data_IF_860299090264
#
_entry.id   IF_860299090264
#
_cell.length_a   1.000
_cell.length_b   1.000
_cell.length_c   1.000
_cell.angle_alpha   90.00
_cell.angle_beta   90.00
_cell.angle_gamma   90.00
#
_symmetry.space_group_name_H-M   'P 1'
#
loop_
_entity.id
_entity.type
_entity.pdbx_description
1 polymer ?
#
# COMPACT_ATOMS: atom_id res chain seq x y z
N UNK A 1 -11.13 -4.39 -32.70
CA UNK A 1 -11.30 -4.12 -31.11
C UNK A 1 -11.69 -2.95 -30.62
N UNK A 2 -12.26 -3.24 -29.52
CA UNK A 2 -12.89 -2.38 -28.83
C UNK A 2 -11.18 -1.66 -27.72
N UNK A 3 -11.47 -0.41 -27.72
CA UNK A 3 -10.18 0.01 -26.89
C UNK A 3 -10.57 -0.88 -25.35
N UNK A 4 -9.97 -1.74 -24.78
CA UNK A 4 -9.41 -2.22 -23.66
C UNK A 4 -10.07 -0.83 -22.54
N UNK A 5 -10.85 -0.90 -21.79
CA UNK A 5 -11.23 0.48 -20.90
C UNK A 5 -10.02 0.67 -19.64
N UNK A 6 -9.66 1.89 -19.68
CA UNK A 6 -8.17 2.02 -19.18
C UNK A 6 -8.48 1.50 -17.72
N UNK A 7 -7.26 1.14 -16.60
CA UNK A 7 -7.48 0.57 -15.39
C UNK A 7 -7.17 1.64 -14.59
N UNK A 8 -6.99 1.62 -13.64
CA UNK A 8 -6.21 2.74 -12.61
C UNK A 8 -5.14 1.69 -12.01
N UNK A 9 -4.00 1.95 -11.44
CA UNK A 9 -3.14 1.59 -10.65
C UNK A 9 -2.70 2.38 -9.54
N UNK A 10 -3.12 1.94 -8.47
CA UNK A 10 -2.67 2.32 -7.26
C UNK A 10 -1.99 2.06 -6.48
N UNK A 11 -0.50 2.62 -6.16
CA UNK A 11 0.79 2.07 -5.61
C UNK A 11 0.73 2.52 -4.14
N UNK A 12 0.66 2.01 -2.79
CA UNK A 12 1.09 2.00 -1.54
C UNK A 12 2.13 2.54 -1.27
N UNK A 13 2.39 3.82 -0.17
CA UNK A 13 3.69 3.85 0.42
C UNK A 13 4.29 2.17 1.66
N UNK A 14 5.12 2.31 1.57
CA UNK A 14 5.99 1.72 2.74
C UNK A 14 7.09 1.19 2.87
N UNK A 15 7.84 3.08 2.78
CA UNK A 15 9.61 2.44 3.03
C UNK A 15 10.21 1.81 1.48
N UNK A 16 11.24 1.72 1.44
CA UNK A 16 11.72 0.66 0.55
C UNK A 16 11.35 -0.97 0.23
N UNK A 17 10.46 -1.03 0.80
CA UNK A 17 9.32 -2.28 -0.25
C UNK A 17 8.58 -1.88 -0.99
N UNK A 18 8.67 -0.04 -1.50
CA UNK A 18 7.99 0.00 -2.48
C UNK A 18 9.08 -0.17 -3.92
N UNK A 19 10.06 -0.21 -3.77
CA UNK A 19 10.64 -1.09 -4.98
C UNK A 19 10.04 -2.45 -5.80
N UNK A 20 9.54 -3.08 -5.06
CA UNK A 20 8.42 -4.32 -5.12
C UNK A 20 7.80 -3.02 -6.67
N UNK A 21 7.19 -1.88 -6.33
CA UNK A 21 6.26 -1.45 -7.81
C UNK A 21 6.92 -1.72 -8.72
N UNK A 22 8.44 -1.73 -8.84
CA UNK A 22 9.11 -1.71 -10.48
C UNK A 22 9.11 -3.24 -10.53
N UNK A 23 9.07 -3.85 -9.62
CA UNK A 23 8.95 -5.55 -10.63
C UNK A 23 7.49 -5.41 -11.00
N UNK A 24 6.29 -4.82 -10.25
CA UNK A 24 5.00 -4.34 -10.83
C UNK A 24 4.66 -4.11 -12.34
N UNK A 25 5.55 -2.98 -12.28
CA UNK A 25 5.43 -1.94 -13.48
C UNK A 25 6.19 -2.91 -14.53
N UNK A 26 6.79 -4.07 -14.14
CA UNK A 26 7.86 -4.68 -15.36
C UNK A 26 7.17 -5.66 -16.26
N UNK A 27 6.16 -6.82 -14.88
CA UNK A 27 5.29 -7.54 -15.32
C UNK A 27 3.88 -7.10 -15.75
N UNK A 28 3.29 -5.60 -15.60
CA UNK A 28 2.58 -4.84 -16.75
C UNK A 28 3.44 -4.77 -17.97
N UNK A 29 4.58 -4.11 -18.13
CA UNK A 29 4.86 -3.99 -19.10
C UNK A 29 4.91 -4.88 -19.99
N UNK A 30 5.58 -6.01 -19.61
CA UNK A 30 5.26 -7.60 -20.36
C UNK A 30 4.40 -7.85 -20.74
N UNK A 31 3.13 -7.39 -20.52
CA UNK A 31 1.42 -7.64 -20.87
C UNK A 31 1.56 -7.17 -21.60
N UNK A 32 2.04 -5.84 -22.69
CA UNK A 32 1.61 -4.55 -22.85
C UNK A 32 0.25 -4.12 -21.85
N UNK A 33 0.24 -3.84 -20.79
CA UNK A 33 -0.88 -3.43 -20.07
C UNK A 33 -0.16 -1.73 -19.25
N UNK A 34 -1.27 -1.05 -20.12
CA UNK A 34 -0.99 0.00 -19.46
C UNK A 34 -1.79 0.88 -18.69
N UNK A 35 -1.72 1.27 -17.67
CA UNK A 35 -2.94 2.23 -16.84
C UNK A 35 -3.29 3.34 -17.10
N UNK A 36 -4.44 3.62 -17.50
CA UNK A 36 -4.72 4.85 -17.50
C UNK A 36 -5.06 6.19 -16.77
N UNK A 37 -4.48 5.65 -15.67
CA UNK A 37 -4.23 6.39 -14.11
C UNK A 37 -3.33 6.07 -13.18
N UNK A 38 -2.45 6.14 -12.67
CA UNK A 38 -1.72 5.76 -11.61
C UNK A 38 -1.48 6.48 -10.13
N UNK A 39 -1.46 6.25 -9.38
CA UNK A 39 -1.94 7.22 -8.23
C UNK A 39 -1.12 6.31 -7.35
N UNK A 40 0.14 7.37 -6.48
CA UNK A 40 0.62 6.89 -5.39
C UNK A 40 1.18 7.81 -3.86
N UNK A 41 1.06 6.80 -3.30
CA UNK A 41 1.57 7.63 -1.86
C UNK A 41 3.12 7.31 -1.47
N UNK A 42 4.01 8.27 -0.74
CA UNK A 42 4.95 8.27 -0.17
C UNK A 42 6.16 7.61 -1.31
N UNK A 43 6.71 6.25 -0.95
CA UNK A 43 7.74 5.45 -2.21
C UNK A 43 6.47 5.55 -3.33
N UNK A 44 5.73 4.97 -3.13
CA UNK A 44 5.02 4.22 -4.34
C UNK A 44 4.72 5.52 -4.93
N UNK A 45 4.19 7.24 -4.54
CA UNK A 45 4.01 8.25 -5.53
C UNK A 45 5.63 8.44 -6.30
N UNK A 46 6.97 7.67 -5.59
CA UNK A 46 7.91 8.26 -6.70
C UNK A 46 8.30 7.10 -7.76
N UNK A 47 7.77 6.13 -7.39
CA UNK A 47 7.82 5.31 -8.32
C UNK A 47 6.76 5.41 -9.64
N UNK A 48 5.28 6.05 -8.92
CA UNK A 48 4.48 6.08 -9.89
C UNK A 48 4.71 7.70 -10.94
N UNK A 49 5.05 8.80 -10.42
CA UNK A 49 5.92 9.82 -10.94
C UNK A 49 7.12 9.70 -12.20
N UNK A 50 8.32 8.61 -11.93
CA UNK A 50 9.34 8.71 -12.90
C UNK A 50 8.65 7.58 -13.87
N UNK A 51 7.74 6.27 -13.69
CA UNK A 51 7.43 5.70 -14.50
C UNK A 51 6.21 6.95 -15.62
N UNK A 52 5.13 7.69 -14.94
CA UNK A 52 4.77 8.64 -15.52
C UNK A 52 5.53 9.91 -16.44
N UNK A 53 6.88 10.09 -15.83
CA UNK A 53 7.28 10.64 -16.68
C UNK A 53 8.35 10.36 -17.68
N UNK A 54 7.90 8.87 -17.79
CA UNK A 54 8.73 8.23 -19.01
C UNK A 54 10.19 7.50 -18.71
N UNK A 55 10.25 7.68 -17.51
CA UNK A 55 11.67 6.96 -17.31
C UNK A 55 11.58 5.22 -17.58
N UNK A 56 12.35 4.03 -18.34
CA UNK A 56 12.02 2.96 -18.13
C UNK A 56 12.23 2.46 -17.15
N UNK A 57 11.61 1.27 -17.12
CA UNK A 57 10.91 0.10 -15.92
C UNK A 57 12.35 -0.17 -15.51
N UNK A 58 13.49 -0.64 -16.56
CA UNK A 58 14.48 -0.96 -16.53
C UNK A 58 15.34 -0.98 -16.10
N UNK A 59 15.25 0.94 -15.96
CA UNK A 59 16.50 1.92 -15.96
C UNK A 59 16.22 1.90 -14.65
N UNK A 60 14.70 2.18 -13.96
CA UNK A 60 14.31 2.15 -12.76
C UNK A 60 15.22 1.02 -11.55
N UNK A 61 14.98 -0.09 -12.40
CA UNK A 61 15.45 -1.46 -11.26
C UNK A 61 16.84 -1.22 -11.41
N UNK A 62 17.57 -0.74 -12.31
CA UNK A 62 19.02 -0.60 -12.25
C UNK A 62 19.28 0.32 -11.04
N UNK A 63 18.80 1.40 -11.23
CA UNK A 63 19.21 2.69 -9.79
C UNK A 63 18.24 1.87 -8.77
N UNK A 64 16.78 1.21 -8.20
CA UNK A 64 16.75 1.05 -7.24
C UNK A 64 18.01 -0.29 -6.60
N UNK A 65 18.76 -1.75 -7.36
CA UNK A 65 19.85 -2.42 -6.71
C UNK A 65 20.41 -1.21 -6.91
N UNK A 66 21.14 -0.45 -7.26
CA UNK A 66 22.20 0.38 -6.66
C UNK A 66 22.02 1.74 -5.65
N UNK A 67 20.83 1.88 -4.94
CA UNK A 67 20.49 2.35 -3.73
C UNK A 67 20.89 2.05 -2.60
N UNK A 68 21.77 3.23 -1.77
CA UNK A 68 22.37 2.69 -0.57
C UNK A 68 21.58 4.01 0.43
N UNK A 69 21.46 3.18 1.30
CA UNK A 69 21.31 4.19 2.71
C UNK A 69 21.49 6.09 2.60
N UNK A 70 22.46 5.89 2.43
CA UNK A 70 23.56 7.53 2.16
C UNK A 70 22.90 8.09 0.83
N UNK A 71 22.15 7.51 -0.11
CA UNK A 71 21.33 8.38 -0.60
C UNK A 71 19.90 8.83 -1.03
N UNK A 72 19.64 8.20 0.62
CA UNK A 72 18.42 8.54 1.20
C UNK A 72 17.66 9.33 2.58
N UNK A 73 18.76 8.73 3.31
CA UNK A 73 19.10 9.40 4.85
C UNK A 73 20.68 10.00 5.22
N UNK A 74 20.29 10.66 5.59
CA UNK A 74 21.08 11.71 6.09
C UNK A 74 21.07 12.03 7.50
N UNK A 75 21.25 11.69 8.48
CA UNK A 75 20.93 11.92 10.06
C UNK A 75 20.76 13.47 10.13
N UNK A 76 20.23 14.55 10.90
CA UNK A 76 20.35 15.93 10.88
C UNK A 76 20.99 16.29 12.14
N UNK A 77 22.20 15.42 12.69
CA UNK A 77 22.96 15.45 13.33
C UNK A 77 22.76 16.72 13.94
N UNK A 78 23.31 18.44 13.51
CA UNK A 78 23.35 19.22 14.02
C UNK A 78 21.88 19.89 14.61
N UNK A 79 20.89 19.23 14.10
CA UNK A 79 19.03 20.20 14.54
C UNK A 79 18.41 19.16 15.85
N UNK A 80 19.21 17.82 15.57
CA UNK A 80 18.77 16.77 16.89
C UNK A 80 19.43 17.14 17.99
N UNK A 81 21.06 17.64 17.72
CA UNK A 81 21.64 17.87 19.03
C UNK A 81 21.38 18.94 19.54
N UNK A 82 21.26 20.42 18.64
CA UNK A 82 20.59 21.31 19.59
C UNK A 82 19.27 21.96 19.74
N UNK A 83 18.36 21.12 19.37
CA UNK A 83 16.79 21.14 19.45
C UNK A 83 16.34 20.05 20.04
N UNK A 84 17.26 19.00 20.49
CA UNK A 84 16.34 17.88 20.87
C UNK A 84 15.05 17.02 20.73
N UNK A 85 14.20 17.65 21.67
CA UNK A 85 13.01 17.04 20.88
C UNK A 85 12.03 18.24 20.30
N UNK A 86 12.74 19.25 19.87
CA UNK A 86 12.03 20.24 19.17
C UNK A 86 12.85 20.15 17.67
N UNK A 87 13.34 19.34 17.23
CA UNK A 87 13.90 18.71 15.85
C UNK A 87 12.33 18.28 15.06
N UNK A 88 12.15 19.10 13.68
CA UNK A 88 11.02 18.60 13.54
C UNK A 88 11.58 16.82 12.46
N UNK A 89 12.35 16.57 12.56
CA UNK A 89 12.93 15.16 11.99
C UNK A 89 14.05 14.69 12.17
N UNK A 90 14.21 13.78 12.02
CA UNK A 90 15.36 12.75 12.29
C UNK A 90 16.82 12.83 10.97
N UNK A 91 16.05 12.84 9.67
CA UNK A 91 16.96 12.98 8.71
C UNK A 91 16.38 14.30 7.64
N UNK A 92 17.52 14.76 7.26
CA UNK A 92 17.62 15.61 6.41
C UNK A 92 17.14 15.67 5.01
N UNK A 93 15.95 16.50 4.29
CA UNK A 93 15.59 16.20 2.89
C UNK A 93 16.44 16.03 1.88
N UNK A 94 17.21 17.27 1.67
CA UNK A 94 18.25 16.99 0.82
C UNK A 94 18.66 16.22 -0.32
N UNK A 95 18.84 15.09 0.60
CA UNK A 95 19.54 13.65 -0.24
C UNK A 95 18.28 12.37 -1.26
N UNK A 96 17.09 12.64 -0.15
CA UNK A 96 15.70 12.32 -0.79
C UNK A 96 15.43 13.13 -2.06
N UNK A 97 15.14 14.84 -2.04
CA UNK A 97 15.03 15.67 -3.15
C UNK A 97 15.90 15.46 -4.20
N UNK A 98 17.19 15.12 -4.16
CA UNK A 98 18.22 15.21 -5.02
C UNK A 98 18.05 13.96 -5.80
N UNK A 99 17.75 13.19 -5.67
CA UNK A 99 17.37 11.55 -5.74
C UNK A 99 15.71 11.82 -6.70
N UNK A 100 14.86 12.30 -5.95
CA UNK A 100 13.57 12.82 -6.43
C UNK A 100 13.94 13.56 -8.01
N UNK A 101 14.38 14.62 -8.10
CA UNK A 101 14.84 15.49 -9.24
C UNK A 101 15.43 14.50 -9.96
N UNK A 102 16.32 13.55 -9.52
CA UNK A 102 17.35 13.31 -10.52
C UNK A 102 16.60 11.55 -11.45
N UNK A 103 15.42 11.78 -11.06
CA UNK A 103 14.68 10.47 -11.80
C UNK A 103 13.47 11.02 -12.53
N UNK A 104 12.71 12.44 -11.89
CA UNK A 104 12.03 12.63 -12.60
C UNK A 104 12.40 13.98 -12.98
N UNK A 105 13.11 14.77 -13.11
CA UNK A 105 13.81 15.97 -13.58
C UNK A 105 13.15 17.19 -13.14
N UNK A 106 13.07 18.39 -14.29
CA UNK A 106 12.21 19.56 -13.81
C UNK A 106 10.78 19.62 -14.78
N UNK A 107 10.15 19.15 -14.02
CA UNK A 107 8.48 19.11 -14.90
C UNK A 107 7.31 19.21 -13.85
N UNK A 108 6.28 19.74 -14.53
CA UNK A 108 5.14 19.89 -13.90
C UNK A 108 4.23 18.60 -13.96
N UNK A 109 2.84 18.65 -13.54
CA UNK A 109 1.94 17.74 -13.89
C UNK A 109 1.47 18.46 -15.22
N UNK A 110 2.02 19.53 -16.01
CA UNK A 110 1.12 19.47 -17.44
C UNK A 110 2.11 18.61 -18.24
N UNK A 111 3.59 18.76 -18.09
CA UNK A 111 4.12 17.98 -18.84
C UNK A 111 4.39 16.87 -18.77
N UNK A 112 3.63 15.69 -18.30
CA UNK A 112 3.30 14.69 -17.99
C UNK A 112 2.27 13.86 -19.20
N UNK A 113 2.68 13.10 -20.45
CA UNK A 113 1.90 12.00 -20.67
C UNK A 113 0.62 11.41 -20.38
N UNK A 114 1.41 10.74 -19.05
CA UNK A 114 0.92 9.79 -18.08
C UNK A 114 0.03 10.30 -17.53
N UNK A 115 -1.41 10.01 -17.19
CA UNK A 115 -1.95 10.84 -15.71
C UNK A 115 -1.39 10.11 -14.33
N UNK A 116 -1.36 11.11 -13.98
CA UNK A 116 -0.48 11.01 -12.43
C UNK A 116 -1.37 11.51 -11.00
N UNK A 117 -1.33 10.47 -10.00
CA UNK A 117 -2.12 11.46 -9.29
C UNK A 117 -1.08 11.25 -7.74
N UNK A 118 -0.70 12.31 -6.89
CA UNK A 118 0.56 12.29 -5.73
C UNK A 118 -0.47 12.82 -4.72
N UNK A 119 -0.21 11.70 -3.47
CA UNK A 119 -1.02 11.52 -2.37
C UNK A 119 0.20 12.56 -1.29
N UNK A 120 -0.84 13.63 -0.89
CA UNK A 120 0.00 14.37 0.13
C UNK A 120 -1.21 14.41 1.34
N UNK A 121 -0.75 15.14 2.48
CA UNK A 121 -1.66 15.75 3.76
C UNK A 121 -1.27 17.40 3.90
N UNK A 122 -1.99 18.15 4.07
CA UNK A 122 -1.71 19.30 4.32
C UNK A 122 -1.54 19.25 5.81
N UNK A 123 -0.45 19.81 6.79
CA UNK A 123 0.00 19.33 8.06
C UNK A 123 -0.86 20.87 8.74
N UNK A 124 -1.07 22.12 8.30
CA UNK A 124 -2.61 22.88 8.90
C UNK A 124 -3.63 22.34 9.23
N UNK A 125 -4.48 21.47 7.81
CA UNK A 125 -5.16 21.37 8.04
C UNK A 125 -6.22 19.94 8.20
N UNK A 126 -4.84 18.79 7.93
CA UNK A 126 -5.37 17.23 8.24
C UNK A 126 -5.57 17.37 6.76
N UNK A 127 -6.19 18.05 5.73
CA UNK A 127 -6.55 17.06 4.59
C UNK A 127 -6.17 16.84 4.06
N UNK A 128 -6.67 15.79 2.86
CA UNK A 128 -5.50 15.15 1.54
C UNK A 128 -5.72 16.04 0.47
N UNK A 129 -4.42 16.10 0.13
CA UNK A 129 -4.33 16.79 -1.56
C UNK A 129 -4.01 15.97 -2.35
N UNK A 130 -4.29 15.91 -3.13
CA UNK A 130 -3.79 14.94 -4.58
C UNK A 130 -3.62 15.61 -5.62
N UNK A 131 -2.26 15.83 -5.61
CA UNK A 131 -1.73 16.86 -6.96
C UNK A 131 -1.70 15.87 -8.14
N UNK A 132 -1.58 16.56 -9.07
CA UNK A 132 -2.67 15.88 -10.76
C UNK A 132 -3.83 16.67 -10.93
N UNK A 133 -4.34 16.68 -10.00
CA UNK A 133 -6.22 16.93 -9.96
C UNK A 133 -6.31 18.45 -10.47
N UNK A 134 -7.18 18.60 -11.63
CA UNK A 134 -7.38 20.01 -12.28
C UNK A 134 -7.34 20.82 -11.17
N UNK A 135 -6.95 21.77 -11.21
CA UNK A 135 -6.53 23.27 -10.29
C UNK A 135 -4.82 22.92 -9.63
N UNK A 136 -4.11 21.58 -9.69
CA UNK A 136 -3.22 20.99 -8.67
C UNK A 136 -2.01 20.54 -9.59
N UNK A 137 -2.02 21.29 -11.08
CA UNK A 137 -1.15 20.75 -11.93
C UNK A 137 0.51 21.72 -11.82
N UNK A 138 0.04 22.86 -11.28
CA UNK A 138 1.15 24.13 -12.09
C UNK A 138 2.46 23.69 -10.75
N UNK A 139 1.91 22.59 -9.88
CA UNK A 139 3.40 22.23 -9.24
C UNK A 139 4.15 21.77 -9.46
N UNK A 140 5.78 21.40 -9.41
CA UNK A 140 6.69 20.38 -10.06
C UNK A 140 6.42 19.23 -8.99
N UNK A 141 6.02 18.01 -9.93
CA UNK A 141 5.97 16.63 -9.55
C UNK A 141 7.19 16.28 -8.63
N UNK A 142 8.24 16.57 -8.64
CA UNK A 142 9.40 16.73 -7.76
C UNK A 142 9.22 17.07 -6.35
N UNK A 143 7.99 18.24 -6.51
CA UNK A 143 8.16 18.91 -5.30
C UNK A 143 6.94 18.31 -4.08
N UNK A 144 5.40 17.47 -5.35
CA UNK A 144 4.96 17.07 -5.10
C UNK A 144 5.27 15.97 -4.00
N UNK A 145 6.16 14.83 -4.90
CA UNK A 145 6.57 13.66 -4.48
C UNK A 145 7.57 13.45 -3.32
N UNK A 146 8.45 14.71 -2.99
CA UNK A 146 8.97 14.90 -1.88
C UNK A 146 8.24 15.00 -0.87
N UNK A 147 7.28 15.95 -0.73
CA UNK A 147 6.05 16.10 0.37
C UNK A 147 5.25 14.69 0.15
N UNK A 148 5.11 13.86 -0.71
CA UNK A 148 4.30 12.42 -0.39
C UNK A 148 5.21 11.26 0.45
N UNK A 149 6.94 11.87 -0.16
CA UNK A 149 7.77 10.86 1.03
C UNK A 149 8.15 11.57 2.35
N UNK A 150 8.05 12.67 2.77
CA UNK A 150 7.71 13.34 4.09
C UNK A 150 7.07 13.01 5.17
N UNK A 151 7.51 11.76 5.34
CA UNK A 151 6.52 11.29 6.88
C UNK A 151 6.96 11.94 8.02
N UNK A 152 6.39 11.88 8.92
CA UNK A 152 6.37 13.14 9.90
C UNK A 152 7.36 12.43 11.17
N UNK A 153 8.15 12.80 11.39
CA UNK A 153 9.19 12.86 12.42
C UNK A 153 10.33 12.32 11.75
N UNK A 154 10.62 12.00 10.20
CA UNK A 154 11.62 11.11 9.66
C UNK A 154 12.03 12.18 8.72
N UNK A 155 11.44 12.65 8.11
CA UNK A 155 11.71 13.62 7.32
C UNK A 155 10.99 15.42 7.43
N UNK A 156 11.25 16.65 7.25
CA UNK A 156 10.73 17.31 7.79
C UNK A 156 9.41 17.53 6.61
N UNK A 157 8.29 18.34 6.98
CA UNK A 157 7.63 19.15 6.50
C UNK A 157 7.99 19.59 4.59
N UNK A 158 7.35 19.52 3.51
CA UNK A 158 7.83 19.86 2.25
C UNK A 158 6.38 21.45 2.24
N UNK A 159 7.42 22.43 2.17
CA UNK A 159 6.85 23.57 1.63
C UNK A 159 6.02 23.89 0.42
N UNK A 160 4.70 23.70 -0.19
CA UNK A 160 4.58 23.76 -1.55
C UNK A 160 3.34 25.13 -1.73
N UNK A 161 3.93 26.75 -2.22
CA UNK A 161 2.84 27.45 -2.23
C UNK A 161 2.56 28.50 -0.51
N UNK A 162 3.18 28.36 0.26
CA UNK A 162 3.48 29.01 1.59
C UNK A 162 2.79 28.15 2.25
N UNK A 163 2.37 26.54 1.79
CA UNK A 163 1.93 25.55 2.97
C UNK A 163 2.88 24.56 3.14
N UNK A 164 2.41 24.11 4.62
CA UNK A 164 3.59 22.67 4.78
C UNK A 164 2.56 20.99 4.27
N UNK A 165 3.25 20.48 3.38
CA UNK A 165 3.14 18.93 3.54
C UNK A 165 3.40 17.88 3.84
N UNK A 166 3.02 16.64 4.12
CA UNK A 166 3.78 15.66 4.62
C UNK A 166 3.22 14.53 3.31
N UNK A 167 3.65 13.19 4.45
CA UNK A 167 3.22 11.83 3.35
C UNK A 167 1.97 11.79 3.86
N UNK A 168 1.24 11.58 2.57
CA UNK A 168 -0.05 11.01 2.24
C UNK A 168 -0.20 9.79 3.16
N UNK A 169 0.32 8.92 3.23
CA UNK A 169 0.20 7.84 4.47
C UNK A 169 -0.03 7.82 5.89
N UNK A 170 -0.65 9.16 5.97
CA UNK A 170 -1.01 9.78 7.75
C UNK A 170 -2.36 9.68 7.53
N UNK A 171 -3.11 10.02 6.40
CA UNK A 171 -4.58 9.52 5.79
C UNK A 171 -4.98 8.47 5.08
N UNK A 172 -4.51 8.26 4.00
CA UNK A 172 -4.62 7.24 3.34
C UNK A 172 -3.14 6.51 2.70
N UNK A 173 -2.84 5.41 3.34
CA UNK A 173 -1.60 5.32 2.51
C UNK A 173 -1.28 4.16 1.13
N UNK A 174 -2.93 3.56 0.98
CA UNK A 174 -2.89 3.09 -0.19
C UNK A 174 -4.25 3.49 -1.03
N UNK A 175 -4.32 4.53 -1.81
CA UNK A 175 -5.02 5.74 -2.03
C UNK A 175 -6.00 5.50 -3.04
N UNK A 176 -6.70 4.63 -3.03
CA UNK A 176 -7.35 3.79 -3.66
C UNK A 176 -8.87 4.34 -3.81
N UNK A 177 -9.57 5.20 -2.27
CA UNK A 177 -10.47 5.93 -2.49
C UNK A 177 -11.22 7.17 -4.00
N UNK A 178 -10.03 7.94 -4.06
CA UNK A 178 -9.89 9.03 -5.22
C UNK A 178 -10.11 7.80 -6.35
N UNK A 179 -9.17 7.39 -6.82
CA UNK A 179 -9.30 6.68 -8.25
C UNK A 179 -10.78 5.74 -8.28
N UNK A 180 -11.19 5.43 -7.34
CA UNK A 180 -12.24 4.74 -7.10
C UNK A 180 -13.37 6.29 -7.63
N UNK A 181 -13.46 7.04 -6.80
CA UNK A 181 -14.64 8.33 -7.69
C UNK A 181 -14.11 9.19 -8.28
N UNK A 182 -13.07 8.71 -9.19
CA UNK A 182 -12.83 9.51 -10.64
C UNK A 182 -13.07 8.49 -11.76
N UNK A 183 -13.86 7.17 -11.42
CA UNK A 183 -14.39 6.36 -12.57
C UNK A 183 -13.86 5.74 -13.59
N UNK A 184 -12.59 5.67 -13.41
CA UNK A 184 -11.91 4.95 -14.66
C UNK A 184 -11.57 4.07 -14.95
N UNK A 185 -12.18 3.04 -14.35
CA UNK A 185 -12.20 1.54 -14.76
C UNK A 185 -12.06 0.79 -13.15
N UNK A 186 -11.61 -0.49 -13.37
CA UNK A 186 -10.87 -1.03 -12.56
C UNK A 186 -9.92 -0.81 -12.13
N UNK A 187 -10.09 -1.29 -10.88
CA UNK A 187 -8.44 -1.12 -10.24
C UNK A 187 -7.25 -1.59 -9.50
N UNK A 188 -5.89 -1.93 -10.06
CA UNK A 188 -5.09 -2.52 -9.39
C UNK A 188 -4.50 -1.67 -8.40
N UNK A 189 -4.68 -2.41 -7.23
CA UNK A 189 -4.31 -2.12 -5.59
C UNK A 189 -2.72 -2.72 -5.35
N UNK A 190 -1.70 -2.19 -5.49
CA UNK A 190 -0.38 -3.05 -4.94
C UNK A 190 -0.35 -1.89 -3.58
N UNK A 191 -0.22 -3.16 -2.73
CA UNK A 191 0.32 -2.90 -1.04
C UNK A 191 1.14 -3.59 -1.23
N UNK A 192 2.71 -2.40 -0.44
CA UNK A 192 3.39 -3.24 -0.09
C UNK A 192 3.85 -2.80 1.07
N UNK A 193 2.49 -2.41 2.04
CA UNK A 193 2.44 -1.88 3.21
C UNK A 193 2.47 -3.07 3.99
N UNK A 194 2.13 -3.78 3.82
CA UNK A 194 1.94 -5.27 4.16
C UNK A 194 3.48 -5.48 5.03
N UNK A 195 2.99 -5.41 6.52
CA UNK A 195 3.95 -5.95 7.70
C UNK A 195 3.84 -7.02 8.24
N UNK A 196 4.73 -7.43 8.78
CA UNK A 196 4.62 -8.89 9.82
C UNK A 196 4.41 -8.11 10.90
N UNK A 197 3.47 -7.24 11.54
CA UNK A 197 2.81 -6.56 12.56
C UNK A 197 3.01 -7.88 13.55
N UNK A 198 2.76 -9.52 13.03
CA UNK A 198 2.56 -10.52 13.86
C UNK A 198 3.87 -10.83 14.27
N UNK A 199 5.31 -10.44 13.90
CA UNK A 199 5.99 -11.30 14.12
C UNK A 199 7.56 -10.61 14.75
N UNK A 200 7.29 -8.81 14.92
CA UNK A 200 8.73 -8.25 14.96
C UNK A 200 8.29 -7.96 16.88
N UNK A 201 9.31 -8.83 17.29
CA UNK A 201 9.55 -8.85 18.87
C UNK A 201 10.42 -7.79 19.40
N UNK A 202 10.63 -6.91 18.59
CA UNK A 202 12.02 -5.97 19.16
C UNK A 202 11.30 -4.64 19.71
N UNK A 203 10.98 -4.62 21.22
CA UNK A 203 10.01 -3.80 21.75
C UNK A 203 11.47 -2.54 22.37
N UNK A 204 12.70 -3.03 21.96
CA UNK A 204 13.87 -2.57 23.06
C UNK A 204 14.17 -1.35 22.51
N UNK A 205 14.08 -1.02 21.17
CA UNK A 205 15.35 -0.59 20.26
C UNK A 205 15.03 1.20 20.00
N UNK A 206 14.58 2.03 21.50
CA UNK A 206 14.23 3.25 22.09
C UNK A 206 13.23 4.09 21.22
N UNK A 207 12.85 5.23 21.47
CA UNK A 207 11.64 6.08 21.12
C UNK A 207 11.43 5.86 19.84
N UNK A 208 12.47 5.77 18.66
CA UNK A 208 12.19 6.00 16.92
C UNK A 208 11.90 4.70 16.53
N UNK A 209 12.23 3.55 17.14
CA UNK A 209 11.59 2.10 17.07
C UNK A 209 10.32 2.13 17.24
N UNK A 210 9.82 2.30 18.79
CA UNK A 210 8.82 2.60 19.15
C UNK A 210 7.56 3.53 18.47
N UNK A 211 7.68 4.64 17.80
CA UNK A 211 7.21 5.77 16.81
C UNK A 211 7.14 5.07 15.45
N UNK A 212 7.97 4.78 15.00
CA UNK A 212 8.06 4.08 13.38
C UNK A 212 7.05 3.05 13.63
N UNK A 213 7.19 1.89 14.95
CA UNK A 213 6.17 0.88 14.83
C UNK A 213 5.17 1.43 14.73
N UNK A 214 4.41 2.31 15.88
CA UNK A 214 3.28 2.97 15.97
C UNK A 214 2.62 3.61 14.60
N UNK A 215 3.63 4.08 13.92
CA UNK A 215 3.14 4.34 12.51
C UNK A 215 2.53 3.37 11.52
N UNK A 216 3.59 1.99 11.51
CA UNK A 216 3.33 0.65 10.97
C UNK A 216 1.88 0.43 11.24
N UNK A 217 1.83 0.50 12.50
CA UNK A 217 0.43 -0.33 12.97
C UNK A 217 -1.08 0.13 12.54
N UNK A 218 -0.38 1.84 12.61
CA UNK A 218 -1.80 2.88 12.64
C UNK A 218 -1.78 2.86 10.85
N UNK A 219 -1.04 3.12 9.96
CA UNK A 219 -1.06 2.45 8.68
C UNK A 219 -1.89 1.47 8.36
N UNK A 220 -0.83 0.35 8.69
CA UNK A 220 -2.04 -0.93 8.54
C UNK A 220 -3.36 -1.32 8.76
N UNK A 221 -3.35 -0.39 9.50
CA UNK A 221 -4.92 -0.50 10.30
C UNK A 221 -5.90 -0.05 9.69
N UNK A 222 -5.35 1.23 8.56
CA UNK A 222 -6.08 1.95 8.06
C UNK A 222 -6.77 1.25 6.83
N UNK A 223 -5.42 0.89 6.28
CA UNK A 223 -5.59 -0.17 4.88
C UNK A 223 -6.46 -1.21 5.29
N UNK A 224 -6.36 -1.68 5.92
CA UNK A 224 -7.21 -3.20 6.29
C UNK A 224 -8.55 -2.68 6.77
N UNK A 225 -8.97 -1.45 7.14
CA UNK A 225 -10.50 -0.91 7.62
C UNK A 225 -10.99 -0.90 6.42
N UNK A 226 -9.90 0.35 5.39
CA UNK A 226 -10.62 0.23 4.00
C UNK A 226 -10.28 -0.57 3.09
N UNK A 227 -9.62 -1.31 3.04
CA UNK A 227 -9.91 -2.59 1.82
C UNK A 227 -11.43 -3.38 2.41
N UNK A 228 -11.75 -3.29 3.90
CA UNK A 228 -12.49 -4.45 4.40
C UNK A 228 -13.97 -3.83 4.55
N UNK A 229 -14.15 -2.61 3.73
CA UNK A 229 -15.53 -2.02 3.71
C UNK A 229 -15.76 -1.91 2.67
N UNK A 230 -14.32 -1.99 1.40
CA UNK A 230 -14.51 -1.88 -0.22
C UNK A 230 -16.31 -2.16 -0.76
N UNK A 231 -16.18 -1.49 -0.98
CA UNK A 231 -17.50 -1.62 -2.43
C UNK A 231 -17.37 -0.61 -3.44
N UNK A 232 -16.45 -0.51 -3.55
CA UNK A 232 -16.24 0.38 -5.00
C UNK A 232 -16.17 -0.06 -6.37
N UNK A 233 -15.28 0.27 -7.29
CA UNK A 233 -15.18 -0.64 -9.07
C UNK A 233 -14.34 -1.77 -8.46
N UNK A 234 -14.32 -2.79 -9.10
CA UNK A 234 -13.75 -3.89 -9.47
C UNK A 234 -12.29 -3.90 -9.20
N UNK A 235 -11.85 -4.42 -8.33
CA UNK A 235 -10.38 -4.29 -7.35
C UNK A 235 -9.63 -5.14 -7.48
N UNK A 236 -8.47 -5.12 -7.84
CA UNK A 236 -7.40 -6.15 -7.61
C UNK A 236 -7.11 -6.10 -6.61
N UNK A 237 -6.43 -6.76 -5.55
CA UNK A 237 -4.85 -6.44 -4.67
C UNK A 237 -4.16 -7.04 -5.05
N UNK A 238 -2.94 -6.85 -5.21
CA UNK A 238 -1.73 -7.40 -5.29
C UNK A 238 -0.56 -6.79 -3.80
N UNK A 239 -0.42 -8.28 -3.69
CA UNK A 239 0.22 -8.10 -2.04
C UNK A 239 1.94 -9.07 -2.61
N UNK A 240 2.91 -8.09 -2.73
CA UNK A 240 4.04 -8.51 -2.64
C UNK A 240 4.35 -9.20 -1.61
N UNK A 241 5.45 -10.40 -1.51
CA UNK A 241 5.64 -11.09 -0.27
C UNK A 241 7.12 -9.93 0.18
N UNK A 242 6.55 -8.74 0.87
CA UNK A 242 7.60 -8.54 1.73
C UNK A 242 8.04 -7.98 3.17
N UNK A 243 7.04 -8.72 3.77
CA UNK A 243 6.23 -8.59 5.25
C UNK A 243 7.57 -9.04 6.42
N UNK A 244 8.56 -9.47 5.76
CA UNK A 244 9.81 -9.95 6.34
C UNK A 244 10.99 -9.18 6.05
N UNK A 245 10.89 -7.80 5.21
CA UNK A 245 11.90 -7.27 4.92
C UNK A 245 11.31 -5.50 5.74
N UNK A 246 12.14 -5.07 6.10
CA UNK A 246 11.98 -3.81 7.12
C UNK A 246 12.17 -2.71 6.05
N UNK A 247 11.02 -1.41 6.08
CA UNK A 247 11.23 -0.52 5.30
C UNK A 247 12.00 0.42 5.55
N UNK A 248 12.97 -0.10 6.29
CA UNK A 248 14.44 0.82 5.96
C UNK A 248 15.46 -0.22 5.16
N UNK A 249 15.29 -1.33 4.83
CA UNK A 249 16.39 -2.62 4.52
C UNK A 249 16.77 -2.29 2.93
N UNK A 250 18.32 -1.73 3.04
CA UNK A 250 18.62 -1.70 1.50
C UNK A 250 20.08 -2.79 1.17
N UNK A 251 19.97 -3.36 2.04
CA UNK A 251 20.46 -5.01 1.59
C UNK A 251 19.77 -5.94 0.63
N UNK A 252 18.57 -5.69 0.35
CA UNK A 252 17.26 -6.74 -0.50
C UNK A 252 16.64 -6.30 -1.49
N UNK A 253 16.82 -4.66 -2.14
CA UNK A 253 16.52 -4.41 -3.40
C UNK A 253 15.77 -5.31 -4.54
N UNK A 254 16.88 -6.14 -4.65
CA UNK A 254 17.00 -7.25 -5.91
C UNK A 254 15.59 -7.93 -5.49
N UNK A 255 15.47 -8.68 -4.16
CA UNK A 255 14.66 -9.52 -3.34
C UNK A 255 13.14 -8.86 -3.79
N UNK A 256 13.17 -7.43 -2.96
CA UNK A 256 11.61 -6.76 -3.77
C UNK A 256 11.39 -6.08 -4.82
N UNK A 257 12.21 -6.21 -5.76
CA UNK A 257 12.18 -6.24 -7.37
C UNK A 257 11.60 -7.38 -7.44
N UNK A 258 12.00 -8.59 -7.31
CA UNK A 258 11.40 -9.84 -7.55
C UNK A 258 10.10 -10.23 -7.45
N UNK A 259 9.83 -9.94 -5.78
CA UNK A 259 8.73 -9.82 -5.01
C UNK A 259 7.27 -9.74 -5.42
N UNK A 260 7.29 -7.95 -6.29
CA UNK A 260 6.76 -7.61 -7.13
C UNK A 260 6.60 -8.14 -8.43
N UNK A 261 7.74 -8.14 -9.35
CA UNK A 261 7.11 -8.87 -9.87
C UNK A 261 6.44 -10.07 -10.27
N UNK A 262 6.53 -11.54 -9.30
CA UNK A 262 6.25 -12.71 -8.95
C UNK A 262 4.65 -11.92 -8.83
N UNK A 263 4.19 -11.54 -7.54
CA UNK A 263 3.19 -11.23 -7.28
C UNK A 263 2.28 -10.76 -8.09
N UNK A 264 2.74 -9.76 -8.99
CA UNK A 264 1.80 -9.37 -10.36
C UNK A 264 2.44 -10.32 -11.38
N UNK A 265 2.63 -11.00 -11.84
CA UNK A 265 2.75 -12.29 -12.98
C UNK A 265 1.46 -13.06 -12.50
N UNK A 266 1.37 -13.82 -11.04
CA UNK A 266 0.59 -14.91 -10.70
C UNK A 266 -0.87 -14.05 -10.85
N UNK A 267 -0.81 -12.90 -10.22
CA UNK A 267 -1.95 -12.15 -10.31
C UNK A 267 -2.97 -12.17 -12.06
N UNK A 268 -1.63 -11.48 -12.79
CA UNK A 268 -2.00 -11.03 -14.33
C UNK A 268 -2.58 -13.05 -15.05
N UNK A 269 -1.91 -14.15 -14.69
CA UNK A 269 -2.23 -15.54 -15.04
C UNK A 269 -3.34 -15.78 -14.83
N UNK A 270 -3.70 -15.35 -13.71
CA UNK A 270 -4.83 -15.57 -12.80
C UNK A 270 -6.72 -14.53 -13.80
N UNK A 271 -6.54 -13.21 -14.13
CA UNK A 271 -7.02 -12.66 -14.17
C UNK A 271 -6.96 -12.05 -15.03
N UNK A 272 -6.14 -11.61 -15.94
CA UNK A 272 -5.87 -10.34 -16.53
C UNK A 272 -6.95 -10.53 -18.05
N UNK A 273 -7.57 -11.70 -18.51
CA UNK A 273 -8.91 -11.63 -19.11
C UNK A 273 -10.03 -10.75 -18.44
N UNK A 274 -10.22 -11.30 -17.38
CA UNK A 274 -11.35 -10.84 -16.55
C UNK A 274 -11.26 -9.36 -16.52
N UNK A 275 -9.63 -8.57 -16.22
CA UNK A 275 -10.05 -7.04 -15.71
C UNK A 275 -11.34 -6.33 -15.48
N UNK A 276 -11.75 -6.07 -16.67
CA UNK A 276 -13.33 -5.73 -17.65
C UNK A 276 -14.62 -6.40 -17.16
N UNK A 277 -14.83 -7.60 -16.49
CA UNK A 277 -15.56 -8.71 -16.70
C UNK A 277 -16.12 -8.73 -15.41
N UNK A 278 -15.24 -8.08 -14.40
CA UNK A 278 -15.57 -8.16 -13.23
C UNK A 278 -16.77 -7.34 -12.71
N UNK A 279 -17.45 -8.01 -11.32
CA UNK A 279 -18.35 -7.16 -10.80
C UNK A 279 -17.16 -6.05 -9.58
N UNK A 280 -17.85 -5.06 -9.08
CA UNK A 280 -17.88 -4.58 -7.96
C UNK A 280 -17.17 -5.10 -6.78
N UNK A 281 -16.40 -4.51 -5.82
CA UNK A 281 -15.69 -5.26 -4.69
C UNK A 281 -14.39 -5.45 -5.11
N UNK A 282 -13.74 -6.07 -4.65
CA UNK A 282 -12.17 -7.38 -4.35
C UNK A 282 -11.90 -8.09 -4.61
N UNK A 283 -11.01 -8.80 -5.86
CA UNK A 283 -10.87 -9.90 -6.25
C UNK A 283 -9.47 -10.15 -6.31
N UNK A 284 -8.95 -11.48 -6.36
CA UNK A 284 -9.83 -12.97 -6.80
C UNK A 284 -10.99 -12.91 -5.53
N UNK A 285 -12.10 -13.28 -6.26
CA UNK A 285 -12.59 -13.68 -4.99
C UNK A 285 -12.90 -15.48 -4.99
N UNK A 286 -13.14 -16.09 -3.48
CA UNK A 286 -13.36 -17.74 -3.58
C UNK A 286 -13.81 -18.03 -2.76
N UNK A 287 -14.73 -19.05 -3.01
CA UNK A 287 -15.18 -19.75 -2.47
C UNK A 287 -14.68 -20.67 -1.03
N UNK A 288 -14.64 -20.33 0.37
CA UNK A 288 -13.87 -21.33 1.28
C UNK A 288 -14.81 -21.69 2.01
N UNK A 289 -15.34 -23.10 2.55
CA UNK A 289 -15.79 -23.40 3.51
C UNK A 289 -15.03 -23.14 5.16
N UNK A 290 -15.81 -22.54 5.91
CA UNK A 290 -15.59 -22.04 7.34
C UNK A 290 -16.18 -23.14 8.23
N UNK A 291 -15.16 -23.98 9.24
CA UNK A 291 -15.64 -24.85 9.92
C UNK A 291 -14.95 -24.62 11.67
N UNK A 292 -15.66 -25.18 12.14
CA UNK A 292 -15.20 -24.53 14.14
C UNK A 292 -15.18 -26.10 14.00
N UNK A 293 -13.60 -26.36 14.88
CA UNK A 293 -13.27 -27.28 16.11
C UNK A 293 -13.62 -27.01 17.04
N UNK A 294 -15.20 -27.61 17.59
CA UNK A 294 -15.71 -27.44 19.09
C UNK A 294 -14.72 -27.92 20.21
N UNK A 295 -13.80 -28.78 19.88
CA UNK A 295 -12.92 -29.44 21.33
C UNK A 295 -11.92 -28.08 21.36
N UNK A 296 -11.57 -27.01 20.72
CA UNK A 296 -10.69 -25.56 20.57
C UNK A 296 -11.77 -24.78 21.26
N UNK A 297 -12.70 -24.58 20.59
CA UNK A 297 -13.75 -23.55 20.70
C UNK A 297 -13.69 -23.05 21.99
N UNK A 298 -14.08 -22.13 22.71
CA UNK A 298 -14.17 -21.39 24.70
C UNK A 298 -15.33 -20.73 24.29
N UNK A 299 -16.25 -20.59 23.36
CA UNK A 299 -17.38 -20.28 23.79
C UNK A 299 -17.26 -18.81 23.92
N UNK A 300 -16.47 -17.70 23.68
CA UNK A 300 -15.53 -16.37 23.80
C UNK A 300 -16.52 -15.05 23.29
N UNK A 301 -17.46 -16.19 22.15
CA UNK A 301 -18.45 -15.10 21.08
C UNK A 301 -18.10 -14.44 20.24
N UNK A 302 -16.57 -14.46 20.29
CA UNK A 302 -15.73 -13.28 19.27
C UNK A 302 -16.10 -13.33 17.63
N UNK A 303 -16.50 -14.52 17.30
CA UNK A 303 -17.03 -14.68 15.57
C UNK A 303 -17.99 -14.03 15.39
N UNK A 304 -18.83 -14.45 16.60
CA UNK A 304 -20.46 -13.74 16.71
C UNK A 304 -20.19 -12.39 16.43
N UNK A 305 -19.64 -11.73 16.77
CA UNK A 305 -19.43 -10.31 16.91
C UNK A 305 -18.93 -9.88 15.79
N UNK A 306 -18.02 -10.66 14.95
CA UNK A 306 -17.31 -9.71 14.32
C UNK A 306 -18.01 -10.54 12.95
N UNK A 307 -19.16 -12.05 12.84
CA UNK A 307 -19.84 -12.29 11.65
C UNK A 307 -20.98 -12.73 12.19
N UNK A 308 -21.90 -11.98 12.92
CA UNK A 308 -23.26 -12.26 13.00
C UNK A 308 -24.31 -13.17 12.37
N UNK A 309 -23.75 -12.86 10.99
CA UNK A 309 -24.57 -13.89 9.57
C UNK A 309 -23.77 -15.33 9.21
N UNK A 310 -22.46 -15.22 10.09
CA UNK A 310 -22.10 -16.76 9.79
C UNK A 310 -22.21 -17.61 10.68
N UNK A 311 -21.91 -17.05 12.34
CA UNK A 311 -21.63 -17.32 13.41
C UNK A 311 -22.99 -17.49 14.54
N UNK A 312 -23.29 -18.30 15.26
CA UNK A 312 -23.83 -18.32 16.32
C UNK A 312 -23.17 -19.57 17.78
N UNK A 313 -23.78 -19.28 18.83
CA UNK A 313 -23.15 -20.08 19.82
C UNK A 313 -24.56 -20.71 19.76
N UNK A 314 -24.09 -21.87 20.14
CA UNK A 314 -25.20 -23.72 20.39
C UNK A 314 -25.37 -23.59 21.99
N UNK A 315 -26.49 -24.10 22.44
CA UNK A 315 -26.96 -24.46 23.75
C UNK A 315 -25.34 -24.51 24.58
N UNK A 316 -24.68 -25.45 23.84
CA UNK A 316 -23.71 -25.71 24.79
C UNK A 316 -22.31 -24.25 25.10
N UNK A 317 -23.04 -23.36 24.44
CA UNK A 317 -21.60 -21.87 24.24
C UNK A 317 -20.99 -22.25 23.36
N UNK A 318 -21.03 -23.42 21.96
CA UNK A 318 -19.58 -23.73 21.06
C UNK A 318 -20.13 -22.46 19.80
N UNK A 319 -19.30 -22.21 19.25
CA UNK A 319 -19.32 -21.65 18.18
C UNK A 319 -19.84 -22.44 17.02
N UNK A 320 -21.03 -21.96 16.75
CA UNK A 320 -21.89 -22.99 15.53
C UNK A 320 -21.84 -22.19 14.09
N UNK A 321 -21.18 -22.67 12.74
CA UNK A 321 -21.41 -21.86 11.67
C UNK A 321 -22.61 -22.20 11.37
N UNK A 322 -23.56 -20.54 10.84
CA UNK A 322 -24.96 -21.10 10.17
C UNK A 322 -24.46 -21.05 8.60
N UNK A 323 -23.39 -20.63 7.94
CA UNK A 323 -23.47 -19.93 6.27
C UNK A 323 -21.94 -20.89 6.07
N UNK A 324 -21.72 -22.07 5.84
CA UNK A 324 -20.60 -22.61 5.76
C UNK A 324 -19.57 -22.10 4.55
N UNK A 325 -20.61 -22.15 3.54
CA UNK A 325 -19.77 -21.81 2.51
C UNK A 325 -19.62 -20.11 2.12
N UNK A 326 -18.67 -19.45 2.59
CA UNK A 326 -18.54 -17.89 2.27
C UNK A 326 -17.56 -17.91 1.19
N UNK A 327 -17.93 -16.55 0.50
CA UNK A 327 -17.15 -15.55 -0.66
C UNK A 327 -15.90 -15.09 -0.20
N UNK A 328 -15.04 -15.92 0.09
CA UNK A 328 -13.73 -14.47 0.27
C UNK A 328 -13.03 -13.86 -0.48
N UNK A 329 -13.07 -12.25 -0.28
CA UNK A 329 -11.71 -12.06 -0.97
C UNK A 329 -10.35 -11.75 -0.40
N UNK A 330 -9.12 -11.27 -0.61
CA UNK A 330 -8.07 -11.50 -0.09
C UNK A 330 -7.93 -10.68 1.62
N UNK A 331 -9.20 -9.95 1.83
CA UNK A 331 -8.72 -9.43 3.54
C UNK A 331 -9.90 -10.08 4.18
N UNK A 332 -10.82 -10.88 3.94
CA UNK A 332 -11.51 -11.73 4.61
C UNK A 332 -11.13 -12.96 5.70
N UNK A 333 -12.18 -13.01 6.39
CA UNK A 333 -12.17 -14.13 7.51
C UNK A 333 -11.16 -13.81 9.20
N UNK A 334 -11.41 -12.16 8.67
CA UNK A 334 -10.86 -11.79 10.57
C UNK A 334 -11.66 -13.11 11.60
N UNK A 335 -12.45 -12.82 11.25
CA UNK A 335 -12.65 -14.42 12.53
C UNK A 335 -12.18 -15.52 12.56
N UNK A 336 -11.58 -15.61 11.52
CA UNK A 336 -10.34 -17.07 11.82
C UNK A 336 -9.02 -16.26 12.44
N UNK A 337 -9.01 -15.52 12.36
CA UNK A 337 -7.36 -14.59 12.34
C UNK A 337 -7.68 -14.29 13.73
N UNK A 338 -8.41 -13.94 14.50
CA UNK A 338 -9.04 -13.35 15.55
C UNK A 338 -9.90 -14.22 16.24
N UNK A 339 -9.52 -15.43 16.11
CA UNK A 339 -9.88 -17.03 17.04
C UNK A 339 -8.88 -16.77 17.67
N UNK A 340 -8.96 -16.77 19.71
CA UNK A 340 -8.22 -16.94 19.96
C UNK A 340 -7.76 -18.12 20.24
N UNK A 341 -8.17 -19.24 20.08
CA UNK A 341 -7.88 -21.00 20.04
C UNK A 341 -7.48 -21.45 18.98
N UNK A 342 -7.85 -20.27 17.87
CA UNK A 342 -7.30 -21.59 16.49
C UNK A 342 -8.73 -22.71 16.24
N UNK A 343 -9.59 -22.38 16.75
CA UNK A 343 -10.40 -23.31 16.10
C UNK A 343 -11.71 -22.88 15.21
N UNK A 344 -11.13 -21.51 14.85
CA UNK A 344 -12.28 -21.40 13.16
C UNK A 344 -11.20 -21.49 12.57
N UNK A 345 -11.28 -22.34 11.47
CA UNK A 345 -10.55 -22.07 10.29
C UNK A 345 -11.50 -22.30 8.51
N UNK A 346 -10.87 -22.15 7.35
CA UNK A 346 -11.21 -21.81 6.13
C UNK A 346 -10.72 -22.86 5.00
N UNK A 347 -11.12 -23.64 4.07
CA UNK A 347 -11.05 -24.53 3.40
C UNK A 347 -11.35 -24.01 2.04
N UNK A 348 -10.68 -23.96 0.86
CA UNK A 348 -10.82 -24.13 -0.78
C UNK A 348 -11.94 -24.90 -0.54
N UNK A 349 -13.13 -25.19 -0.94
CA UNK A 349 -14.22 -25.77 -1.72
C UNK A 349 -13.53 -27.04 -2.32
N UNK A 350 -12.68 -26.44 -3.39
CA UNK A 350 -12.09 -27.58 -4.17
C UNK A 350 -10.84 -28.70 -3.51
N UNK A 351 -11.02 -28.29 -1.96
CA UNK A 351 -9.90 -29.20 -1.56
C UNK A 351 -10.69 -30.50 -0.46
N UNK A 352 -12.29 -30.28 -0.38
CA UNK A 352 -12.77 -31.78 -0.12
C UNK A 352 -12.93 -33.11 -1.05
N UNK A 353 -11.54 -33.60 -0.90
CA UNK A 353 -11.58 -34.81 -1.42
C UNK A 353 -10.56 -35.29 -0.04
#
# INVERSE_FOLDING_TARGET
MTPERPFSLVLSGGGLKGLAHIGVLRALEERGLVPGLVVGSSIGSLIAAAWAAGVPVARMAERASAVKRRDVFRVAHTEVAFRRLLAPALYRREPLDALITSLIGDITFHDLKRRLLVNTVDLHTGMQVMWGLPGLRDVRVADAVSASCALPGIFPPREINGRAYVDGAVVENLPVRLAASLGTGPIIAVNVAATSIRRSTDETQGFAATYIRGLEIVMQTQIEGQLRDWKGPPMILVQPKVEHISMFAFDRNDELLEAGYLATRQMLDQMAHRLHAMTDGMHPTRTLRVLVDESRCVGCGSCVIQAPKVFRLDARGKAQVLAPLQRWSPIDGAYVLNCPTYAISARPEDTAA
#
